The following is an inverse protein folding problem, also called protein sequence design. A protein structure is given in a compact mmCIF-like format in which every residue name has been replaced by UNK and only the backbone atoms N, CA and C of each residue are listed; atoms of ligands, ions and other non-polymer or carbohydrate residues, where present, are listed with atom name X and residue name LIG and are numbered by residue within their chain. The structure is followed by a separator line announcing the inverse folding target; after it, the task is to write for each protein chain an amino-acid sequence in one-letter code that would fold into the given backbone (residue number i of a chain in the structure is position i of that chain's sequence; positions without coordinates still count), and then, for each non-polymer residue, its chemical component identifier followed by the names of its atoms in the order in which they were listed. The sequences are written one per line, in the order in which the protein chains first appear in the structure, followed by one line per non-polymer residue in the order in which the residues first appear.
data_IF_264889765534
#
_entry.id   IF_264889765534
#
_cell.length_a   1.000
_cell.length_b   1.000
_cell.length_c   1.000
_cell.angle_alpha   90.00
_cell.angle_beta   90.00
_cell.angle_gamma   90.00
#
_symmetry.space_group_name_H-M   'P 1'
#
loop_
_entity.id
_entity.type
_entity.pdbx_description
1 polymer ?
#
# COMPACT_ATOMS: atom_id res chain seq x y z
N UNK A 1 5.93 -0.27 -0.96
CA UNK A 1 6.92 0.46 -1.81
C UNK A 1 8.25 0.80 -1.36
N UNK A 2 8.58 1.19 -0.26
CA UNK A 2 10.12 1.55 0.40
C UNK A 2 11.41 -0.21 0.05
N UNK A 3 10.82 -1.20 0.16
CA UNK A 3 11.78 -2.40 -0.09
C UNK A 3 11.80 -2.55 -1.23
N UNK A 4 10.76 -1.59 -2.55
CA UNK A 4 10.60 -1.80 -3.96
C UNK A 4 11.32 -0.69 -4.77
N UNK A 5 12.04 -0.36 -3.81
CA UNK A 5 12.92 1.30 -4.38
C UNK A 5 11.29 2.73 -4.73
N UNK A 6 10.16 1.95 -4.85
CA UNK A 6 8.98 3.16 -5.28
C UNK A 6 9.00 4.31 -4.56
N UNK A 7 8.61 5.31 -5.44
CA UNK A 7 8.44 6.76 -5.26
C UNK A 7 6.71 6.76 -4.58
N UNK A 8 6.30 7.55 -3.72
CA UNK A 8 4.78 7.65 -3.77
C UNK A 8 4.14 8.23 -4.98
N UNK A 9 5.32 9.06 -5.53
CA UNK A 9 4.27 9.76 -7.05
C UNK A 9 4.15 8.43 -8.15
N UNK A 10 4.87 7.84 -8.29
CA UNK A 10 5.31 6.58 -9.38
C UNK A 10 4.58 5.56 -8.67
N UNK A 11 4.09 5.13 -7.46
CA UNK A 11 2.88 4.23 -7.18
C UNK A 11 1.71 4.81 -7.50
N UNK A 12 1.01 6.05 -7.50
CA UNK A 12 -0.10 6.29 -7.57
C UNK A 12 0.08 6.49 -8.56
N UNK A 13 0.91 7.19 -9.77
CA UNK A 13 0.52 6.80 -11.32
C UNK A 13 -0.06 5.52 -11.62
N UNK A 14 1.21 4.32 -11.05
CA UNK A 14 1.01 3.07 -12.23
C UNK A 14 -0.12 2.07 -11.13
N UNK A 15 -0.71 3.17 -9.89
CA UNK A 15 -1.78 2.36 -9.12
C UNK A 15 -3.01 2.98 -9.86
N UNK A 16 -3.19 4.30 -10.50
CA UNK A 16 -4.18 5.07 -10.29
C UNK A 16 -4.66 5.75 -9.08
N UNK A 17 -4.44 5.30 -8.56
CA UNK A 17 -4.55 5.53 -6.64
C UNK A 17 -4.02 6.86 -6.46
N UNK A 18 -4.77 7.58 -6.27
CA UNK A 18 -4.81 9.45 -5.69
C UNK A 18 -3.50 9.19 -4.33
N UNK A 19 -2.34 10.54 -4.59
CA UNK A 19 -1.01 9.84 -4.04
C UNK A 19 -1.68 10.85 -2.31
N UNK A 20 -2.67 11.41 -1.96
CA UNK A 20 -3.32 11.89 -1.05
C UNK A 20 -4.19 10.49 -0.57
N UNK A 21 -4.29 9.84 -1.11
CA UNK A 21 -5.17 8.43 -0.52
C UNK A 21 -3.66 7.38 -0.21
N UNK A 22 -2.98 7.28 -0.82
CA UNK A 22 -1.40 6.59 -0.62
C UNK A 22 -0.82 7.00 0.75
N UNK A 23 -0.98 8.36 0.67
CA UNK A 23 -0.20 8.76 2.28
C UNK A 23 -1.00 8.87 3.37
N UNK A 24 -2.41 8.16 3.24
CA UNK A 24 -2.80 8.23 4.60
C UNK A 24 -2.79 6.08 4.50
N UNK A 25 -3.02 6.00 3.52
CA UNK A 25 -2.72 4.66 3.47
C UNK A 25 -1.51 4.05 4.23
N UNK A 26 -0.09 4.62 3.65
CA UNK A 26 1.16 4.35 4.40
C UNK A 26 1.46 4.59 5.83
N UNK A 27 0.66 5.46 6.37
CA UNK A 27 0.99 5.11 7.87
C UNK A 27 0.19 4.68 8.52
N UNK A 28 -0.74 4.01 7.74
CA UNK A 28 -1.80 3.63 9.00
C UNK A 28 -3.19 4.08 9.01
N UNK A 29 -3.30 5.58 9.00
CA UNK A 29 -4.38 6.29 9.36
C UNK A 29 -5.69 5.99 8.37
N UNK A 30 -5.41 5.51 6.92
CA UNK A 30 -6.67 4.75 6.37
C UNK A 30 -6.28 2.97 6.43
N UNK A 31 -7.08 2.03 7.50
CA UNK A 31 -6.57 0.66 7.21
C UNK A 31 -7.66 -0.03 6.30
N UNK A 32 -8.38 0.70 5.59
CA UNK A 32 -9.42 -0.01 4.86
C UNK A 32 -9.35 0.59 3.43
N UNK A 33 -9.13 -0.71 2.36
CA UNK A 33 -9.24 -0.18 1.22
C UNK A 33 -10.49 -1.10 0.60
N UNK A 34 -10.31 -0.79 -0.61
CA UNK A 34 -11.50 -1.60 -1.58
C UNK A 34 -10.72 -2.83 -2.37
N UNK A 35 -11.57 -3.76 -2.42
CA UNK A 35 -10.79 -4.88 -3.60
C UNK A 35 -9.96 -4.41 -5.11
N UNK A 36 -10.61 -3.26 -5.71
CA UNK A 36 -10.56 -3.22 -6.62
C UNK A 36 -8.99 -1.92 -6.51
N UNK A 37 -9.00 -1.35 -5.51
CA UNK A 37 -7.67 -0.48 -5.23
C UNK A 37 -6.65 -1.68 -4.33
N UNK A 38 -7.00 -2.60 -4.11
CA UNK A 38 -5.85 -3.68 -3.64
C UNK A 38 -5.40 -4.23 -4.73
N UNK A 39 -6.21 -5.04 -5.73
CA UNK A 39 -5.91 -5.18 -7.03
C UNK A 39 -4.94 -4.43 -8.40
N UNK A 40 -5.19 -3.00 -7.94
CA UNK A 40 -4.23 -2.15 -9.00
C UNK A 40 -3.03 -2.16 -7.90
N UNK A 41 -2.79 -2.00 -6.99
CA UNK A 41 -1.91 -1.58 -6.24
C UNK A 41 -0.78 -2.85 -6.02
N UNK A 42 -1.44 -3.83 -6.21
CA UNK A 42 -0.37 -5.24 -5.92
C UNK A 42 0.66 -5.57 -7.38
N UNK A 43 -0.18 -5.28 -8.62
CA UNK A 43 1.14 -5.55 -9.38
C UNK A 43 1.82 -3.91 -9.50
N UNK A 44 1.27 -2.89 -9.26
CA UNK A 44 2.12 -1.40 -9.21
C UNK A 44 3.45 -1.39 -8.50
N UNK A 45 3.32 -2.18 -6.95
CA UNK A 45 4.24 -2.55 -6.25
C UNK A 45 5.09 -3.71 -6.28
N UNK A 46 4.87 -4.54 -7.04
CA UNK A 46 5.52 -5.88 -7.80
C UNK A 46 5.45 -6.81 -6.57
N UNK A 47 4.61 -7.13 -5.97
CA UNK A 47 4.23 -7.70 -4.82
C UNK A 47 3.18 -8.55 -4.53
N UNK A 48 3.43 -9.86 -3.82
CA UNK A 48 2.67 -10.87 -3.89
C UNK A 48 1.33 -10.49 -3.05
N UNK A 49 0.46 -11.30 -2.90
CA UNK A 49 -0.39 -11.31 -1.72
C UNK A 49 -0.09 -11.73 -0.22
N UNK A 50 0.99 -12.25 -0.46
CA UNK A 50 1.75 -12.59 1.20
C UNK A 50 2.83 -11.63 1.06
N UNK A 51 3.55 -10.87 0.44
CA UNK A 51 4.00 -9.75 1.61
C UNK A 51 2.98 -8.58 1.15
N UNK A 52 2.25 -8.50 1.38
CA UNK A 52 1.14 -7.22 1.37
C UNK A 52 0.09 -7.71 2.48
N UNK A 53 -0.42 -9.18 2.82
CA UNK A 53 -1.74 -9.07 3.50
C UNK A 53 -0.70 -10.29 4.93
N UNK A 54 0.74 -10.10 5.06
CA UNK A 54 1.04 -10.43 5.76
C UNK A 54 0.91 -10.38 7.46
N UNK A 55 0.67 -11.24 8.49
CA UNK A 55 -0.20 -10.76 9.50
C UNK A 55 0.64 -10.35 10.72
N UNK A 56 1.66 -9.25 10.20
CA UNK A 56 2.64 -8.76 10.89
C UNK A 56 2.31 -7.20 11.40
N UNK A 57 1.13 -7.66 12.63
CA UNK A 57 0.53 -6.58 13.68
C UNK A 57 1.73 -6.25 14.51
N UNK A 58 3.12 -5.80 14.51
CA UNK A 58 3.35 -4.93 15.63
C UNK A 58 2.41 -4.45 16.60
N UNK A 59 1.41 -5.15 17.50
CA UNK A 59 0.63 -4.24 17.87
C UNK A 59 1.32 -2.99 18.42
N UNK A 60 0.96 -2.15 18.61
CA UNK A 60 1.89 -0.96 19.44
C UNK A 60 1.41 -0.85 20.91
N UNK A 61 2.03 -1.67 21.54
CA UNK A 61 1.56 -1.30 23.30
C UNK A 61 2.15 0.06 23.55
N UNK A 62 0.95 1.40 23.77
CA UNK A 62 1.14 1.91 24.92
C UNK A 62 0.11 2.27 25.61
#
# INVERSE_FOLDING_TARGET
RMAAGIEMKDLAERSGISHRYLSHLEPGSRRRMSPTRYVALRPALHATDEELLSTEEPHRKD
#
